data_IF_649216173770
#
_entry.id   IF_649216173770
#
_cell.length_a   1.000
_cell.length_b   1.000
_cell.length_c   1.000
_cell.angle_alpha   90.00
_cell.angle_beta   90.00
_cell.angle_gamma   90.00
#
_symmetry.space_group_name_H-M   'P 1'
#
loop_
_entity.id
_entity.type
_entity.pdbx_description
1 polymer ?
#
# COMPACT_ATOMS: atom_id res chain seq x y z
N UNK A 1 -62.76 -22.73 -9.76
CA UNK A 1 -63.58 -24.32 -8.90
C UNK A 1 -62.22 -24.59 -7.85
N UNK A 2 -62.87 -24.85 -6.63
CA UNK A 2 -62.68 -25.41 -5.68
C UNK A 2 -60.97 -25.78 -5.02
N UNK A 3 -61.02 -25.22 -4.00
CA UNK A 3 -61.68 -25.50 -2.29
C UNK A 3 -60.76 -26.61 -1.95
N UNK A 4 -60.11 -26.21 -0.86
CA UNK A 4 -60.38 -26.23 0.31
C UNK A 4 -58.96 -27.26 1.23
N UNK A 5 -58.48 -27.25 2.18
CA UNK A 5 -58.94 -27.10 3.89
C UNK A 5 -57.73 -27.72 4.84
N UNK A 6 -57.61 -26.69 5.81
CA UNK A 6 -57.22 -26.86 6.77
C UNK A 6 -56.87 -28.20 7.36
N UNK A 7 -55.63 -28.72 8.67
CA UNK A 7 -56.06 -29.15 9.52
C UNK A 7 -54.83 -28.73 10.55
N UNK A 8 -54.96 -28.06 11.80
CA UNK A 8 -54.31 -27.68 12.79
C UNK A 8 -54.50 -29.19 13.78
N UNK A 9 -53.22 -29.73 13.95
CA UNK A 9 -52.83 -30.48 15.78
C UNK A 9 -51.98 -30.01 16.57
N UNK A 10 -52.53 -29.33 17.53
CA UNK A 10 -52.25 -29.00 18.67
C UNK A 10 -51.65 -30.57 19.80
N UNK A 11 -50.63 -30.37 20.48
CA UNK A 11 -50.68 -31.38 21.55
C UNK A 11 -49.31 -30.76 22.55
N UNK A 12 -49.43 -29.95 23.43
CA UNK A 12 -48.92 -30.00 24.65
C UNK A 12 -48.73 -31.18 25.54
N UNK A 13 -47.65 -31.44 25.96
CA UNK A 13 -47.27 -32.50 27.21
C UNK A 13 -46.46 -31.92 28.13
N UNK A 14 -46.51 -30.88 29.04
CA UNK A 14 -46.14 -30.84 30.25
C UNK A 14 -45.42 -31.87 31.06
N UNK A 15 -44.14 -31.92 31.40
CA UNK A 15 -43.67 -32.99 32.64
C UNK A 15 -42.74 -31.83 33.36
N UNK A 16 -43.19 -31.90 34.80
CA UNK A 16 -41.85 -31.47 35.76
C UNK A 16 -41.19 -31.92 35.75
N UNK A 17 -40.03 -31.77 36.50
CA UNK A 17 -39.01 -32.51 37.22
C UNK A 17 -37.97 -31.22 37.58
N UNK A 18 -38.10 -31.05 38.84
CA UNK A 18 -36.87 -30.56 39.83
C UNK A 18 -36.04 -31.18 39.87
N UNK A 19 -34.66 -30.65 40.01
CA UNK A 19 -33.21 -31.55 40.20
C UNK A 19 -32.07 -30.39 39.86
N UNK A 20 -31.57 -29.83 41.36
CA UNK A 20 -30.20 -29.50 41.29
C UNK A 20 -29.13 -28.79 40.39
N UNK A 21 -28.86 -27.49 40.93
CA UNK A 21 -27.73 -26.94 41.05
C UNK A 21 -25.90 -27.65 40.67
N UNK A 22 -25.56 -26.04 39.70
CA UNK A 22 -24.08 -26.00 39.95
C UNK A 22 -23.56 -26.48 39.01
N UNK A 23 -22.97 -26.33 37.99
CA UNK A 23 -21.24 -25.91 36.80
C UNK A 23 -21.62 -25.44 35.79
N UNK A 24 -21.16 -24.24 35.75
CA UNK A 24 -20.32 -23.92 34.48
C UNK A 24 -20.44 -22.73 33.58
N UNK A 25 -20.53 -21.90 34.67
CA UNK A 25 -20.65 -20.64 33.68
C UNK A 25 -18.76 -19.85 33.07
N UNK A 26 -18.18 -20.90 33.32
CA UNK A 26 -16.97 -20.41 32.42
C UNK A 26 -15.90 -20.06 31.43
N UNK A 27 -17.46 -21.06 30.48
CA UNK A 27 -16.52 -21.97 28.94
C UNK A 27 -16.97 -20.31 27.84
N UNK A 28 -18.32 -19.81 28.04
CA UNK A 28 -18.29 -19.18 27.01
C UNK A 28 -18.04 -17.61 27.17
N UNK A 29 -17.47 -17.09 28.42
CA UNK A 29 -16.71 -16.38 28.35
C UNK A 29 -15.27 -16.46 27.66
N UNK A 30 -14.61 -17.78 27.59
CA UNK A 30 -13.22 -17.27 27.00
C UNK A 30 -13.47 -17.95 25.42
N UNK A 31 -14.45 -18.02 24.74
CA UNK A 31 -15.00 -18.53 23.52
C UNK A 31 -15.24 -16.95 22.74
N UNK A 32 -15.68 -15.84 23.97
CA UNK A 32 -16.09 -14.76 23.27
C UNK A 32 -14.28 -13.51 23.14
N UNK A 33 -13.54 -14.27 24.21
CA UNK A 33 -12.44 -12.85 24.18
C UNK A 33 -12.00 -13.76 22.97
N UNK A 34 -11.64 -14.61 22.62
CA UNK A 34 -10.80 -15.62 21.73
C UNK A 34 -11.07 -15.21 20.58
N UNK A 35 -12.33 -14.94 20.00
CA UNK A 35 -12.86 -14.39 19.10
C UNK A 35 -13.02 -13.21 18.55
N UNK A 36 -12.92 -12.49 19.47
CA UNK A 36 -12.78 -10.55 19.57
C UNK A 36 -11.65 -10.67 19.27
N UNK A 37 -10.31 -11.56 19.77
CA UNK A 37 -8.98 -10.90 19.52
C UNK A 37 -8.29 -11.37 18.00
N UNK A 38 -8.74 -12.26 17.21
CA UNK A 38 -8.14 -12.64 15.99
C UNK A 38 -8.66 -11.48 15.16
N UNK A 39 -10.15 -10.59 14.90
CA UNK A 39 -10.47 -10.08 14.76
C UNK A 39 -9.81 -8.11 15.09
N UNK A 40 -8.31 -7.95 15.78
CA UNK A 40 -7.78 -7.19 16.20
C UNK A 40 -6.49 -6.95 16.04
N UNK A 41 -5.83 -8.63 15.85
CA UNK A 41 -4.89 -8.43 15.40
C UNK A 41 -4.12 -8.63 13.98
N UNK A 42 -2.96 -7.92 13.62
CA UNK A 42 -2.52 -8.16 12.00
C UNK A 42 -1.27 -8.82 11.88
N UNK A 43 -0.96 -9.20 10.73
CA UNK A 43 0.58 -9.10 10.90
C UNK A 43 1.15 -7.99 10.04
N UNK A 44 1.99 -7.09 10.54
CA UNK A 44 2.91 -5.87 9.84
C UNK A 44 4.00 -6.78 9.27
N UNK A 45 3.96 -6.30 8.05
CA UNK A 45 5.54 -6.37 7.07
C UNK A 45 6.20 -5.15 7.15
N UNK A 46 7.14 -4.93 7.57
CA UNK A 46 8.30 -3.74 7.20
C UNK A 46 9.50 -4.19 6.65
N UNK A 47 9.28 -2.95 5.37
CA UNK A 47 10.84 -3.14 4.53
C UNK A 47 11.64 -1.83 4.85
N UNK A 48 13.28 -2.04 4.74
CA UNK A 48 13.97 -1.24 5.40
C UNK A 48 14.88 -0.40 4.19
N UNK A 49 16.07 0.48 4.54
CA UNK A 49 16.89 0.37 4.03
C UNK A 49 18.11 -0.35 5.44
N UNK A 50 19.17 -1.22 4.24
CA UNK A 50 20.28 -2.16 4.72
C UNK A 50 21.39 -1.48 5.13
N UNK A 51 21.55 -0.49 4.72
CA UNK A 51 23.13 0.56 5.22
C UNK A 51 23.04 0.64 6.25
N UNK A 52 22.65 0.24 7.61
CA UNK A 52 22.88 0.69 8.99
C UNK A 52 22.90 -0.81 9.61
N UNK A 53 22.21 -1.14 10.92
CA UNK A 53 21.73 -2.59 11.26
C UNK A 53 20.79 -2.94 11.01
N UNK A 54 20.17 -2.84 10.14
CA UNK A 54 18.63 -3.66 9.28
C UNK A 54 18.81 -5.04 8.84
N UNK A 55 18.31 -5.94 8.25
CA UNK A 55 18.44 -7.32 7.82
C UNK A 55 17.75 -7.23 6.88
N UNK A 56 16.56 -6.41 6.30
CA UNK A 56 15.79 -6.56 5.57
C UNK A 56 14.49 -6.24 5.59
N UNK A 57 13.62 -7.67 6.05
CA UNK A 57 11.96 -7.44 6.02
C UNK A 57 11.93 -8.14 7.58
N UNK A 58 11.67 -7.32 8.39
CA UNK A 58 10.53 -7.84 9.27
C UNK A 58 9.25 -7.73 9.41
N UNK A 59 8.72 -8.68 10.18
CA UNK A 59 7.49 -9.19 10.32
C UNK A 59 7.12 -9.06 12.10
N UNK A 60 5.85 -8.26 12.49
CA UNK A 60 5.68 -8.12 13.56
C UNK A 60 4.24 -8.85 13.58
N UNK A 61 3.23 -8.83 14.76
CA UNK A 61 1.93 -8.96 14.94
C UNK A 61 1.43 -7.27 16.06
N UNK A 62 0.87 -6.81 15.12
CA UNK A 62 -0.24 -5.17 15.52
C UNK A 62 -1.24 -5.51 16.09
N UNK A 63 -1.91 -4.84 16.94
CA UNK A 63 -3.09 -4.79 17.94
C UNK A 63 -3.82 -3.65 17.58
N UNK A 64 -4.86 -3.62 16.23
CA UNK A 64 -5.16 -2.71 15.22
C UNK A 64 -5.93 -1.57 16.45
N UNK A 65 -6.14 -1.87 17.50
CA UNK A 65 -7.13 -1.27 18.41
C UNK A 65 -6.47 -0.58 19.50
N UNK A 66 -5.26 -0.97 20.19
CA UNK A 66 -4.50 -0.74 20.50
C UNK A 66 -3.04 0.52 19.86
N UNK A 67 -2.73 -0.35 19.06
CA UNK A 67 -1.25 0.16 18.49
C UNK A 67 -0.11 -0.65 18.68
N UNK A 68 -0.34 -1.88 19.70
CA UNK A 68 0.83 -2.41 20.64
C UNK A 68 0.99 -3.23 19.63
N UNK A 69 2.61 -3.50 18.90
CA UNK A 69 3.53 -4.44 18.43
C UNK A 69 3.89 -5.23 19.17
N UNK A 70 4.39 -6.37 18.37
CA UNK A 70 5.46 -7.89 18.98
C UNK A 70 5.75 -8.17 18.08
N UNK A 71 7.05 -8.23 18.10
CA UNK A 71 8.50 -8.69 16.36
C UNK A 71 7.78 -10.02 16.74
N UNK A 72 8.46 -10.71 15.37
CA UNK A 72 8.01 -12.31 15.25
C UNK A 72 9.24 -12.25 14.94
N UNK A 73 9.51 -11.58 13.65
CA UNK A 73 10.68 -12.85 12.57
C UNK A 73 11.23 -11.69 11.79
N UNK A 74 12.05 -11.75 11.00
CA UNK A 74 12.94 -11.28 10.22
C UNK A 74 13.61 -12.32 8.78
N UNK A 75 13.55 -11.52 7.33
CA UNK A 75 14.22 -11.95 7.06
C UNK A 75 15.24 -11.13 6.00
N UNK A 76 16.45 -11.73 5.74
CA UNK A 76 17.41 -11.08 5.33
C UNK A 76 17.50 -10.71 3.67
N UNK A 77 17.15 -9.64 2.99
CA UNK A 77 17.74 -9.10 1.67
C UNK A 77 17.65 -7.98 1.77
N UNK A 78 18.86 -7.50 0.55
CA UNK A 78 19.25 -5.73 0.70
C UNK A 78 18.69 -5.04 0.42
N UNK A 79 18.12 -3.92 0.89
CA UNK A 79 17.64 -2.83 0.77
C UNK A 79 15.79 -2.90 -0.18
N UNK A 80 15.05 -3.77 0.76
CA UNK A 80 13.65 -4.02 0.19
C UNK A 80 12.91 -2.86 0.70
N UNK A 81 13.13 -2.18 0.12
CA UNK A 81 12.53 -0.56 0.25
C UNK A 81 11.11 -0.71 0.41
N UNK A 82 10.37 -1.44 -0.96
CA UNK A 82 9.11 -1.40 -1.65
C UNK A 82 9.01 -2.76 -1.27
N UNK A 83 7.62 -3.17 -0.65
CA UNK A 83 7.25 -4.65 -1.09
C UNK A 83 5.90 -4.51 -1.09
N UNK A 84 5.17 -5.56 -1.50
CA UNK A 84 3.40 -6.08 -1.70
C UNK A 84 2.82 -7.52 -1.61
N UNK A 85 2.12 -8.05 -0.76
CA UNK A 85 1.99 -8.96 -1.06
C UNK A 85 0.70 -9.55 -2.16
N UNK A 86 0.54 -10.54 -2.46
CA UNK A 86 0.15 -11.07 -3.16
C UNK A 86 -1.94 -11.46 -2.59
N UNK A 87 -2.75 -10.99 -3.69
CA UNK A 87 -4.37 -11.03 -3.10
C UNK A 87 -4.46 -12.45 -2.26
N UNK A 88 -3.82 -13.55 -2.20
CA UNK A 88 -3.83 -14.78 -1.36
C UNK A 88 -3.70 -14.41 0.21
N UNK A 89 -2.36 -13.09 0.15
CA UNK A 89 -1.30 -12.89 1.11
C UNK A 89 -0.50 -14.39 1.57
N UNK A 90 -0.20 -15.31 0.69
CA UNK A 90 1.06 -16.24 0.72
C UNK A 90 2.01 -16.07 0.48
N UNK A 91 1.99 -14.86 -0.57
CA UNK A 91 3.15 -14.46 -0.80
C UNK A 91 3.47 -13.56 -0.73
N UNK A 92 4.78 -12.59 -0.47
CA UNK A 92 5.75 -11.27 -0.76
C UNK A 92 6.61 -11.22 -1.64
N UNK A 93 6.28 -9.90 -2.40
CA UNK A 93 7.17 -9.48 -3.46
C UNK A 93 7.75 -8.22 -3.11
N UNK A 94 9.70 -8.07 -3.03
CA UNK A 94 10.10 -6.71 -2.66
C UNK A 94 10.96 -6.82 -3.31
N UNK A 95 11.40 -5.08 -4.04
CA UNK A 95 12.73 -4.75 -4.05
C UNK A 95 13.73 -4.99 -3.80
N UNK A 96 14.75 -4.91 -4.65
CA UNK A 96 16.21 -4.82 -3.88
C UNK A 96 16.70 -3.52 -5.39
N UNK A 97 16.47 -2.21 -3.88
CA UNK A 97 16.93 -1.14 -4.71
C UNK A 97 18.10 -0.59 -4.70
N UNK A 98 19.05 -0.86 -4.96
CA UNK A 98 20.27 -0.85 -5.88
C UNK A 98 20.37 0.10 -6.67
N UNK A 99 21.53 1.02 -6.85
CA UNK A 99 21.85 1.87 -8.65
C UNK A 99 22.68 0.63 -9.24
N UNK A 100 23.09 0.16 -9.19
CA UNK A 100 23.32 -1.46 -9.78
C UNK A 100 22.49 -2.01 -10.70
N UNK A 101 22.47 -2.36 -12.61
CA UNK A 101 21.66 -2.83 -13.40
C UNK A 101 21.98 -4.45 -12.53
N UNK A 102 23.16 -4.69 -12.32
CA UNK A 102 23.73 -6.25 -12.19
C UNK A 102 22.62 -6.52 -10.84
N UNK A 103 22.44 -6.02 -9.49
CA UNK A 103 22.17 -6.06 -8.04
C UNK A 103 20.91 -5.18 -7.91
N UNK A 104 20.22 -4.61 -8.94
CA UNK A 104 19.00 -4.18 -8.60
C UNK A 104 17.79 -5.48 -9.07
N UNK A 105 17.30 -6.01 -8.40
CA UNK A 105 16.54 -7.29 -8.40
C UNK A 105 14.62 -6.75 -7.57
N UNK A 106 14.20 -7.59 -8.33
CA UNK A 106 12.37 -8.33 -7.52
C UNK A 106 13.07 -9.60 -6.97
N UNK A 107 12.27 -9.89 -5.42
CA UNK A 107 12.45 -10.81 -5.09
C UNK A 107 11.30 -11.41 -4.06
N UNK A 108 11.14 -12.35 -4.40
CA UNK A 108 9.62 -13.72 -4.13
C UNK A 108 10.04 -14.82 -2.82
N UNK A 109 9.28 -14.31 -1.71
CA UNK A 109 8.80 -15.06 -0.55
C UNK A 109 7.47 -15.72 -0.22
N UNK A 110 7.73 -16.97 0.30
CA UNK A 110 6.58 -16.93 0.89
C UNK A 110 6.26 -17.05 2.22
N UNK A 111 5.02 -16.52 3.06
CA UNK A 111 4.56 -16.04 4.27
C UNK A 111 3.65 -17.54 4.67
N UNK A 112 4.57 -17.58 6.15
CA UNK A 112 3.67 -18.87 6.51
C UNK A 112 3.12 -17.83 7.72
N UNK A 113 1.78 -17.76 7.66
CA UNK A 113 0.66 -17.12 8.07
C UNK A 113 0.30 -17.48 10.20
N UNK A 114 1.23 -19.00 9.59
CA UNK A 114 0.88 -19.36 11.20
C UNK A 114 1.97 -18.96 12.33
N UNK A 115 3.63 -18.99 11.58
CA UNK A 115 4.65 -18.77 12.27
C UNK A 115 4.82 -17.22 12.00
N UNK A 116 3.98 -16.82 11.01
CA UNK A 116 4.84 -15.50 11.05
C UNK A 116 5.39 -15.24 9.97
N UNK A 117 6.36 -15.92 9.26
CA UNK A 117 7.78 -16.28 8.99
C UNK A 117 7.28 -15.95 7.31
N UNK A 118 8.68 -15.23 6.80
CA UNK A 118 9.07 -15.40 5.12
C UNK A 118 10.38 -15.96 5.24
N UNK A 119 9.84 -17.27 4.12
CA UNK A 119 10.78 -17.98 3.25
C UNK A 119 11.44 -17.26 1.92
N UNK A 120 12.60 -17.07 1.68
CA UNK A 120 12.97 -16.75 0.07
C UNK A 120 12.80 -17.77 -0.67
N UNK A 121 12.33 -17.58 -2.13
CA UNK A 121 11.88 -18.27 -3.13
C UNK A 121 12.74 -18.28 -4.03
N UNK A 122 13.12 -17.24 -4.51
CA UNK A 122 13.75 -16.65 -5.93
C UNK A 122 13.72 -15.01 -6.06
N UNK A 123 14.68 -14.58 -6.53
CA UNK A 123 15.30 -13.30 -7.03
C UNK A 123 15.36 -13.31 -8.94
N UNK A 124 14.70 -12.49 -9.50
CA UNK A 124 15.17 -11.79 -10.73
C UNK A 124 15.78 -10.38 -11.12
N UNK A 125 16.48 -10.25 -12.03
CA UNK A 125 16.88 -8.91 -12.08
C UNK A 125 16.18 -7.69 -12.84
N UNK A 126 15.87 -6.55 -12.60
CA UNK A 126 14.99 -5.87 -13.03
C UNK A 126 15.66 -5.07 -14.51
N UNK A 127 16.94 -5.61 -14.69
CA UNK A 127 17.68 -4.83 -16.11
C UNK A 127 17.09 -3.01 -16.08
N UNK A 128 16.93 -2.41 -14.97
CA UNK A 128 16.76 -1.25 -14.56
C UNK A 128 17.45 -0.78 -13.47
N UNK A 129 18.21 0.10 -12.95
CA UNK A 129 18.91 0.55 -11.47
C UNK A 129 17.64 1.08 -10.63
N UNK A 130 17.90 0.88 -9.68
CA UNK A 130 17.24 1.49 -8.40
C UNK A 130 15.71 1.41 -8.59
N UNK A 131 15.04 0.01 -8.40
CA UNK A 131 13.69 -0.63 -8.42
C UNK A 131 13.14 0.17 -6.84
N UNK A 132 12.61 0.93 -6.81
CA UNK A 132 11.94 2.01 -5.44
C UNK A 132 10.63 1.75 -5.47
N UNK A 133 9.83 0.69 -6.61
CA UNK A 133 8.71 0.61 -6.21
C UNK A 133 7.92 -0.98 -6.73
N UNK A 134 7.16 -1.90 -6.20
CA UNK A 134 6.67 -2.98 -6.45
C UNK A 134 4.87 -3.25 -6.48
N UNK A 135 4.58 -3.57 -7.21
CA UNK A 135 3.14 -3.85 -7.77
C UNK A 135 2.48 -5.50 -8.29
N UNK A 136 1.81 -5.99 -7.82
CA UNK A 136 0.82 -7.02 -8.80
C UNK A 136 -0.75 -6.78 -8.96
N UNK A 137 -0.87 -7.89 -9.91
CA UNK A 137 -1.96 -7.46 -10.12
C UNK A 137 -3.12 -8.13 -9.32
N UNK A 138 -4.30 -8.18 -9.53
CA UNK A 138 -5.70 -8.60 -8.25
C UNK A 138 -5.72 -9.98 -8.81
N UNK A 139 -5.05 -10.80 -9.79
CA UNK A 139 -4.81 -12.37 -9.69
C UNK A 139 -3.61 -12.88 -9.01
N UNK A 140 -2.71 -11.81 -8.62
CA UNK A 140 -1.55 -12.61 -8.35
C UNK A 140 -0.40 -13.29 -9.29
N UNK A 141 -0.92 -13.25 -10.72
CA UNK A 141 0.08 -13.50 -11.55
C UNK A 141 1.30 -12.51 -12.50
N UNK A 142 1.29 -11.75 -11.78
CA UNK A 142 2.23 -10.04 -12.70
C UNK A 142 2.17 -9.45 -11.59
N UNK A 143 3.11 -9.24 -11.85
CA UNK A 143 4.15 -8.19 -10.76
C UNK A 143 5.18 -7.08 -12.06
N UNK A 144 5.15 -6.15 -11.49
CA UNK A 144 5.88 -4.54 -12.14
C UNK A 144 6.49 -4.10 -11.08
N UNK A 145 7.48 -3.87 -11.39
CA UNK A 145 8.63 -2.50 -10.86
C UNK A 145 8.70 -1.72 -11.59
N UNK A 146 9.01 -0.30 -11.24
CA UNK A 146 9.29 0.85 -11.29
C UNK A 146 11.02 0.76 -10.83
N UNK A 147 11.61 1.11 -11.50
CA UNK A 147 13.10 1.72 -11.68
C UNK A 147 13.71 2.74 -11.97
N UNK A 148 13.64 3.38 -10.50
CA UNK A 148 14.07 5.09 -10.68
C UNK A 148 15.44 5.33 -11.37
N UNK A 149 16.29 4.40 -10.93
CA UNK A 149 17.46 5.47 -11.64
C UNK A 149 17.85 4.76 -13.63
N UNK A 150 16.95 3.65 -13.27
CA UNK A 150 17.15 3.30 -14.41
C UNK A 150 16.31 3.50 -15.60
N UNK A 151 14.94 4.44 -15.08
CA UNK A 151 14.07 5.31 -15.71
C UNK A 151 13.34 4.31 -16.96
N UNK A 152 13.04 3.00 -16.27
CA UNK A 152 12.17 2.32 -16.43
C UNK A 152 11.28 1.32 -15.57
N UNK A 153 10.32 0.62 -16.34
CA UNK A 153 9.40 -0.43 -15.79
C UNK A 153 9.50 -1.77 -15.88
N UNK A 154 9.71 -2.92 -15.27
CA UNK A 154 9.96 -4.43 -15.43
C UNK A 154 8.74 -5.20 -14.98
N UNK A 155 8.67 -5.63 -16.00
CA UNK A 155 7.58 -7.15 -15.77
C UNK A 155 7.91 -8.32 -15.31
N UNK A 156 7.37 -9.50 -14.54
CA UNK A 156 7.73 -10.66 -14.25
C UNK A 156 6.50 -11.36 -14.11
N UNK A 157 6.68 -12.61 -14.73
CA UNK A 157 5.16 -13.42 -14.10
C UNK A 157 5.18 -14.49 -13.30
N UNK A 158 4.41 -14.54 -12.04
CA UNK A 158 4.70 -15.24 -11.26
C UNK A 158 4.27 -16.89 -11.72
N UNK A 159 5.17 -17.54 -11.45
CA UNK A 159 4.60 -19.10 -11.29
C UNK A 159 3.86 -19.69 -10.37
N UNK A 160 3.12 -21.18 -9.95
CA UNK A 160 2.37 -21.32 -9.17
C UNK A 160 2.76 -22.13 -8.05
N UNK A 161 4.32 -21.48 -8.35
CA UNK A 161 5.02 -21.96 -6.50
C UNK A 161 5.29 -20.11 -5.60
N UNK A 162 4.80 -19.49 -6.39
CA UNK A 162 4.88 -17.93 -5.97
C UNK A 162 6.44 -17.23 -6.46
N UNK A 163 7.08 -18.13 -7.12
CA UNK A 163 8.57 -17.62 -7.86
C UNK A 163 8.05 -16.74 -8.92
N UNK A 164 9.33 -15.58 -9.04
CA UNK A 164 9.25 -15.25 -10.47
C UNK A 164 9.79 -15.75 -11.17
N UNK A 165 9.24 -15.15 -12.63
CA UNK A 165 9.91 -15.65 -13.43
C UNK A 165 10.94 -14.67 -14.16
N UNK A 166 11.93 -15.08 -15.34
CA UNK A 166 12.55 -14.58 -15.91
C UNK A 166 11.74 -13.04 -16.03
N UNK A 167 12.65 -11.85 -16.28
CA UNK A 167 11.37 -10.73 -16.94
C UNK A 167 11.89 -10.61 -18.44
N UNK A 168 10.22 -10.19 -18.96
CA UNK A 168 9.58 -10.76 -19.74
C UNK A 168 9.77 -9.60 -20.77
N UNK A 169 9.53 -8.52 -20.04
CA UNK A 169 9.55 -7.14 -20.93
C UNK A 169 10.22 -5.91 -19.78
N UNK A 170 11.03 -5.47 -20.45
CA UNK A 170 11.92 -4.20 -19.70
C UNK A 170 11.63 -2.59 -20.20
N UNK A 171 10.67 -1.75 -20.26
CA UNK A 171 9.99 -0.91 -20.58
C UNK A 171 11.11 0.32 -20.73
N UNK A 172 11.79 1.09 -21.50
CA UNK A 172 12.63 2.23 -20.99
C UNK A 172 11.87 3.43 -21.26
N UNK A 173 11.96 4.54 -20.70
CA UNK A 173 11.88 5.43 -20.70
C UNK A 173 12.81 6.67 -21.46
N UNK A 174 12.29 7.83 -21.92
CA UNK A 174 13.05 8.92 -22.61
C UNK A 174 12.80 10.48 -21.89
N UNK A 175 13.33 11.31 -21.96
CA UNK A 175 12.85 12.95 -21.40
C UNK A 175 13.99 13.24 -20.64
N UNK A 176 13.23 14.93 -20.37
CA UNK A 176 14.05 15.27 -18.97
C UNK A 176 12.30 16.53 -18.74
N UNK A 177 12.69 16.58 -17.70
CA UNK A 177 11.52 17.50 -16.93
C UNK A 177 12.03 19.04 -16.47
N UNK A 178 11.25 19.94 -16.14
CA UNK A 178 11.52 21.32 -15.91
C UNK A 178 12.58 21.83 -14.61
N UNK A 179 12.82 20.56 -14.01
CA UNK A 179 13.65 20.78 -12.81
C UNK A 179 14.96 20.22 -12.94
N UNK A 180 16.11 21.16 -13.62
CA UNK A 180 17.11 20.85 -14.15
C UNK A 180 18.18 20.22 -13.17
N UNK A 181 17.77 20.17 -12.17
CA UNK A 181 18.58 19.23 -10.96
C UNK A 181 17.97 17.58 -10.68
N UNK A 182 16.93 17.41 -10.28
CA UNK A 182 16.15 16.46 -10.29
C UNK A 182 15.30 15.69 -11.63
N UNK A 183 15.07 16.48 -12.17
CA UNK A 183 14.36 16.15 -13.67
C UNK A 183 15.52 15.66 -14.84
N UNK A 184 16.65 15.43 -15.09
CA UNK A 184 17.64 15.40 -16.10
C UNK A 184 17.20 14.25 -17.00
N UNK A 185 16.41 13.49 -16.42
CA UNK A 185 16.19 12.02 -17.33
C UNK A 185 14.98 11.69 -16.76
N UNK A 186 14.27 10.72 -17.42
CA UNK A 186 13.23 10.06 -17.09
C UNK A 186 13.45 9.38 -15.17
N UNK A 187 12.40 9.03 -14.24
CA UNK A 187 12.13 8.72 -13.37
C UNK A 187 11.19 7.91 -12.58
N UNK A 188 11.24 6.72 -13.46
CA UNK A 188 9.67 5.75 -13.03
C UNK A 188 10.02 5.43 -11.54
N UNK A 189 8.40 5.93 -10.53
CA UNK A 189 9.12 5.87 -9.29
C UNK A 189 7.53 5.07 -8.61
N UNK A 190 6.66 5.00 -9.56
CA UNK A 190 5.73 4.27 -9.31
C UNK A 190 4.88 3.45 -9.95
N UNK A 191 4.38 2.34 -10.45
CA UNK A 191 3.67 1.65 -10.85
C UNK A 191 2.38 1.25 -10.47
N UNK A 192 1.06 1.11 -10.61
CA UNK A 192 -0.20 1.15 -10.12
C UNK A 192 -1.25 0.52 -11.53
N UNK A 193 -1.39 -0.70 -10.53
CA UNK A 193 -3.13 -1.49 -11.69
C UNK A 193 -4.33 -0.78 -11.83
N UNK A 194 -5.12 -0.46 -12.02
CA UNK A 194 -6.17 0.07 -11.98
C UNK A 194 -6.94 -0.35 -11.41
N UNK A 195 -7.89 -0.44 -10.70
CA UNK A 195 -9.22 -1.57 -9.61
C UNK A 195 -9.56 -2.43 -10.61
N UNK A 196 -9.60 -2.51 -11.90
CA UNK A 196 -10.36 -3.04 -13.04
C UNK A 196 -9.37 -3.98 -13.68
N UNK A 197 -7.71 -3.80 -13.55
CA UNK A 197 -6.93 -4.90 -13.83
C UNK A 197 -6.99 -4.49 -15.38
N UNK A 198 -7.58 -3.67 -16.14
CA UNK A 198 -7.61 -3.31 -17.28
C UNK A 198 -6.12 -2.70 -17.62
N UNK A 199 -5.87 -1.55 -16.88
CA UNK A 199 -4.67 -0.56 -17.59
C UNK A 199 -3.86 -0.76 -15.83
N UNK A 200 -2.20 -0.35 -16.62
CA UNK A 200 -0.98 -0.03 -15.51
C UNK A 200 -0.67 1.79 -15.93
N UNK A 201 -0.54 2.39 -14.45
CA UNK A 201 -0.25 4.11 -14.49
C UNK A 201 1.28 3.34 -13.98
N UNK A 202 2.23 4.58 -14.88
CA UNK A 202 3.61 4.55 -14.49
C UNK A 202 3.80 5.76 -14.11
N UNK A 203 4.21 6.51 -12.78
CA UNK A 203 4.69 8.07 -12.63
C UNK A 203 5.89 8.19 -13.16
N UNK A 204 5.94 8.92 -13.94
CA UNK A 204 8.02 9.44 -14.12
C UNK A 204 7.61 10.63 -13.30
N UNK A 205 8.81 10.67 -11.91
CA UNK A 205 8.70 11.82 -11.57
C UNK A 205 9.71 12.41 -12.43
N UNK A 206 10.49 12.06 -13.80
CA UNK A 206 11.74 12.85 -14.11
C UNK A 206 11.40 13.48 -15.42
N UNK A 207 9.88 13.11 -15.45
CA UNK A 207 9.54 13.97 -17.12
C UNK A 207 8.04 14.65 -17.00
N UNK A 208 7.08 14.61 -15.67
CA UNK A 208 6.31 15.61 -15.22
C UNK A 208 4.99 14.43 -16.11
N UNK A 209 5.11 13.55 -16.39
CA UNK A 209 4.52 12.68 -16.53
C UNK A 209 3.64 11.03 -15.67
N UNK A 210 2.37 10.54 -16.39
CA UNK A 210 1.78 9.41 -15.73
C UNK A 210 1.83 8.49 -17.23
N UNK A 211 2.27 7.57 -17.22
CA UNK A 211 2.42 6.96 -18.51
C UNK A 211 0.93 5.90 -18.40
N UNK A 212 0.48 5.07 -19.43
CA UNK A 212 -0.86 4.74 -19.96
C UNK A 212 0.22 2.68 -19.77
N UNK A 213 -0.29 2.08 -19.50
CA UNK A 213 -0.14 0.81 -20.31
C UNK A 213 -1.99 -0.27 -20.46
N UNK A 214 -2.24 -0.53 -21.67
CA UNK A 214 -2.94 -1.82 -21.61
C UNK A 214 -2.43 -2.76 -20.96
N UNK A 215 -3.15 -3.68 -20.09
CA UNK A 215 -3.00 -4.95 -20.05
C UNK A 215 -3.55 -5.86 -20.48
N UNK A 216 -2.64 -7.08 -21.35
CA UNK A 216 -3.32 -7.76 -22.14
C UNK A 216 -2.98 -9.12 -21.31
N UNK A 217 -4.18 -10.10 -20.98
CA UNK A 217 -4.13 -11.20 -20.98
C UNK A 217 -3.25 -12.20 -21.73
N UNK A 218 -3.85 -12.30 -23.16
CA UNK A 218 -3.09 -13.05 -24.08
C UNK A 218 -2.28 -11.95 -25.11
N UNK A 219 -1.07 -12.59 -25.97
CA UNK A 219 -0.31 -12.33 -26.81
C UNK A 219 1.45 -12.31 -26.27
N UNK A 220 2.33 -11.91 -27.23
CA UNK A 220 3.13 -11.27 -26.75
C UNK A 220 4.08 -10.73 -25.29
N UNK A 221 3.21 -9.76 -25.24
CA UNK A 221 3.45 -8.51 -24.45
C UNK A 221 2.30 -8.36 -23.49
N UNK A 222 2.90 -8.51 -22.18
CA UNK A 222 1.85 -8.52 -21.27
C UNK A 222 1.22 -6.99 -21.18
N UNK A 223 2.66 -5.99 -21.37
CA UNK A 223 2.10 -4.53 -21.67
C UNK A 223 2.45 -3.79 -22.42
N UNK A 224 0.88 -3.49 -23.38
CA UNK A 224 1.03 -2.51 -24.45
C UNK A 224 0.67 -0.97 -24.31
N UNK A 225 1.39 -0.13 -25.13
CA UNK A 225 1.20 1.13 -24.81
C UNK A 225 -0.51 1.33 -24.95
N UNK A 226 -1.02 2.52 -23.81
CA UNK A 226 -2.59 3.12 -24.04
C UNK A 226 -2.19 4.00 -25.00
N UNK A 227 -3.95 4.46 -25.10
CA UNK A 227 -4.25 5.47 -25.58
C UNK A 227 -5.16 6.72 -24.78
N UNK A 228 -4.81 7.47 -24.61
CA UNK A 228 -3.63 8.09 -24.74
C UNK A 228 -2.29 7.51 -23.90
N UNK A 229 -1.20 7.29 -24.60
CA UNK A 229 0.44 7.03 -24.08
C UNK A 229 0.30 7.62 -22.67
N UNK A 230 0.30 8.75 -22.32
CA UNK A 230 0.74 9.58 -21.33
C UNK A 230 -0.56 10.63 -20.87
N UNK A 231 -0.62 10.83 -19.52
CA UNK A 231 -1.29 12.43 -19.03
C UNK A 231 -0.17 12.93 -18.70
N UNK A 232 -0.22 14.31 -19.26
CA UNK A 232 0.95 15.42 -18.75
C UNK A 232 0.38 16.24 -17.18
N UNK A 233 1.53 15.92 -16.53
CA UNK A 233 1.39 17.50 -15.16
C UNK A 233 2.03 18.64 -15.32
N UNK A 234 1.39 19.30 -14.36
CA UNK A 234 2.38 20.85 -14.77
C UNK A 234 4.16 20.13 -14.40
N UNK A 235 4.88 21.08 -15.36
CA UNK A 235 6.10 21.20 -15.13
C UNK A 235 7.00 21.19 -13.79
N UNK A 236 7.83 20.02 -13.33
CA UNK A 236 8.38 20.67 -12.46
C UNK A 236 7.31 20.12 -11.29
N UNK A 237 6.64 19.43 -11.36
CA UNK A 237 5.56 18.82 -9.84
C UNK A 237 6.42 17.37 -9.99
N UNK A 238 7.06 16.63 -10.65
CA UNK A 238 7.63 14.91 -10.71
C UNK A 238 6.29 14.27 -9.74
N UNK A 239 5.71 14.05 -10.36
CA UNK A 239 4.18 12.75 -10.21
C UNK A 239 5.15 11.43 -9.45
N UNK A 240 4.72 11.12 -8.15
CA UNK A 240 5.67 9.73 -7.88
C UNK A 240 4.93 8.78 -7.25
N UNK A 241 3.86 8.94 -6.28
CA UNK A 241 2.88 7.90 -5.68
C UNK A 241 1.14 8.11 -6.42
N UNK A 242 0.64 7.03 -6.97
CA UNK A 242 -0.95 7.40 -7.24
C UNK A 242 -1.66 6.54 -6.47
N UNK A 243 -3.08 7.13 -5.52
CA UNK A 243 -3.88 5.74 -5.21
C UNK A 243 -5.20 5.98 -5.97
N UNK A 244 -5.82 4.82 -5.77
CA UNK A 244 -7.29 5.20 -6.16
C UNK A 244 -7.96 5.02 -5.14
N UNK A 245 -9.40 6.04 -5.42
CA UNK A 245 -10.06 6.27 -4.44
C UNK A 245 -10.85 4.91 -4.33
N UNK A 246 -12.08 4.09 -3.06
CA UNK A 246 -11.70 2.63 -2.90
C UNK A 246 -13.56 2.91 -3.60
N UNK A 247 -14.03 4.21 -4.19
CA UNK A 247 -14.83 4.16 -5.00
C UNK A 247 -15.40 3.74 -6.60
N UNK A 248 -13.50 3.94 -6.79
CA UNK A 248 -13.02 3.48 -8.24
C UNK A 248 -13.19 4.83 -9.77
N UNK A 249 -13.92 6.02 -8.53
CA UNK A 249 -13.96 6.93 -9.87
C UNK A 249 -13.25 8.28 -10.03
N UNK A 250 -12.08 8.04 -8.58
CA UNK A 250 -11.00 9.10 -8.33
C UNK A 250 -9.94 8.73 -8.05
N UNK A 251 -8.93 9.12 -8.63
CA UNK A 251 -7.36 9.00 -8.44
C UNK A 251 -6.72 10.24 -7.91
N UNK A 252 -5.55 9.94 -6.64
CA UNK A 252 -4.57 10.76 -6.42
C UNK A 252 -3.45 10.60 -6.95
N UNK A 253 -2.47 11.58 -7.03
CA UNK A 253 -1.33 11.58 -7.07
C UNK A 253 -0.58 12.63 -6.56
N UNK A 254 0.30 12.00 -5.33
CA UNK A 254 1.18 13.22 -4.46
C UNK A 254 3.10 13.31 -5.64
N UNK A 255 3.06 14.18 -5.69
CA UNK A 255 4.18 15.36 -6.53
C UNK A 255 4.93 15.62 -5.52
N UNK A 256 6.36 14.99 -5.91
CA UNK A 256 7.42 14.93 -4.57
C UNK A 256 7.75 16.07 -5.08
N UNK A 257 8.02 17.27 -6.24
CA UNK A 257 9.16 18.77 -6.45
C UNK A 257 8.13 19.69 -6.20
N UNK A 258 7.06 19.66 -6.75
CA UNK A 258 5.87 20.64 -6.54
C UNK A 258 5.29 20.83 -4.89
N UNK A 259 5.19 19.42 -4.63
CA UNK A 259 4.67 19.02 -3.40
C UNK A 259 3.11 19.50 -3.02
N UNK A 260 2.73 18.83 -4.39
CA UNK A 260 0.85 19.13 -4.49
C UNK A 260 -0.17 17.66 -4.66
N UNK A 261 -0.68 17.90 -4.26
CA UNK A 261 -1.70 16.64 -4.45
C UNK A 261 -2.64 16.84 -5.30
N UNK A 262 -2.27 16.14 -6.56
CA UNK A 262 -3.79 16.19 -7.83
C UNK A 262 -4.58 15.19 -7.88
N UNK A 263 -5.80 15.96 -8.04
CA UNK A 263 -6.90 15.03 -7.87
C UNK A 263 -7.10 14.48 -9.27
N UNK A 264 -7.46 13.57 -9.62
CA UNK A 264 -7.97 13.20 -10.98
C UNK A 264 -9.46 12.51 -11.13
N UNK A 265 -10.86 12.87 -11.99
CA UNK A 265 -11.73 12.04 -12.14
C UNK A 265 -11.28 10.91 -12.69
N UNK A 266 -11.36 9.79 -12.83
CA UNK A 266 -11.10 8.80 -13.05
C UNK A 266 -12.18 7.61 -13.69
N UNK A 267 -12.01 7.43 -15.09
CA UNK A 267 -12.83 6.73 -15.93
C UNK A 267 -12.21 5.71 -17.22
N UNK A 268 -12.48 4.59 -17.13
CA UNK A 268 -11.84 3.64 -18.25
C UNK A 268 -10.36 4.20 -18.44
N UNK A 269 -9.57 4.11 -17.56
CA UNK A 269 -8.47 3.76 -17.62
C UNK A 269 -8.18 6.00 -18.44
N UNK A 270 -8.63 6.57 -18.15
CA UNK A 270 -8.38 8.05 -18.24
C UNK A 270 -8.65 8.72 -17.11
N UNK A 271 -7.34 9.64 -16.86
CA UNK A 271 -7.28 10.78 -16.27
C UNK A 271 -7.61 11.96 -16.33
N UNK A 272 -8.97 12.82 -15.94
CA UNK A 272 -8.80 14.17 -15.58
C UNK A 272 -8.96 15.17 -14.77
N UNK A 273 -7.65 15.78 -14.71
CA UNK A 273 -7.50 16.76 -13.69
C UNK A 273 -8.64 17.58 -12.98
N UNK A 274 -8.90 17.29 -12.12
CA UNK A 274 -10.17 18.54 -10.76
C UNK A 274 -9.98 19.31 -10.18
N UNK A 275 -8.67 18.83 -9.62
CA UNK A 275 -7.94 19.96 -8.31
C UNK A 275 -6.32 19.27 -8.50
N UNK A 276 -5.41 20.80 -7.91
CA UNK A 276 -4.52 20.43 -7.92
C UNK A 276 -4.25 21.42 -6.30
N UNK A 277 -3.61 20.71 -5.42
CA UNK A 277 -3.76 21.14 -3.63
C UNK A 277 -2.43 21.25 -2.70
N UNK A 278 -2.05 22.15 -2.27
CA UNK A 278 -0.46 22.00 -1.55
C UNK A 278 -0.70 21.31 -0.42
N UNK A 279 -0.15 20.19 -0.17
CA UNK A 279 0.36 19.53 1.16
C UNK A 279 1.56 19.91 1.68
N UNK A 280 2.93 20.21 0.93
CA UNK A 280 4.27 20.81 1.17
C UNK A 280 3.53 22.52 1.10
N UNK A 281 3.57 22.95 2.10
CA UNK A 281 3.26 24.43 2.47
C UNK A 281 5.42 25.09 2.38
N UNK A 282 6.48 24.34 2.71
CA UNK A 282 7.28 25.02 2.45
C UNK A 282 8.61 24.84 1.48
N UNK A 283 8.02 24.27 0.71
CA UNK A 283 8.43 24.06 -0.87
C UNK A 283 10.31 22.98 -0.52
N UNK A 284 10.09 21.84 0.44
CA UNK A 284 10.52 21.34 0.86
C UNK A 284 11.57 20.01 -0.89
N UNK A 285 10.72 20.27 -1.56
CA UNK A 285 10.64 19.10 -2.63
C UNK A 285 11.08 17.65 -2.38
N UNK A 286 10.32 17.71 -1.33
CA UNK A 286 10.53 15.64 -0.80
C UNK A 286 9.28 15.21 -0.65
N UNK A 287 7.48 15.42 -1.39
CA UNK A 287 6.93 15.08 -0.68
C UNK A 287 7.21 13.61 -0.67
N UNK A 288 6.29 12.64 -0.13
CA UNK A 288 6.98 11.17 -0.16
C UNK A 288 5.68 10.38 -0.51
N UNK A 289 4.96 9.82 0.40
CA UNK A 289 3.70 8.90 -0.41
C UNK A 289 2.42 9.42 -0.06
N UNK A 290 1.45 9.08 0.09
CA UNK A 290 0.01 9.01 -0.05
C UNK A 290 -0.81 7.78 -0.03
N UNK A 291 -2.38 7.87 0.64
CA UNK A 291 -2.78 7.23 1.41
C UNK A 291 -4.44 7.93 1.31
N UNK A 292 -5.17 6.63 1.31
CA UNK A 292 -6.44 6.90 1.56
C UNK A 292 -7.90 6.01 2.27
N UNK A 293 -7.90 6.56 3.58
CA UNK A 293 -9.05 5.48 4.33
C UNK A 293 -9.88 4.74 3.56
N UNK A 294 -9.59 3.29 4.19
CA UNK A 294 -10.76 2.65 3.80
C UNK A 294 -12.46 2.84 3.01
N UNK A 295 -12.59 3.95 3.95
CA UNK A 295 -14.12 4.17 3.57
C UNK A 295 -13.97 5.42 2.92
N UNK A 296 -13.42 5.49 2.37
CA UNK A 296 -12.72 6.65 1.17
C UNK A 296 -12.87 8.45 1.93
N UNK A 297 -12.94 8.72 2.92
CA UNK A 297 -13.29 9.76 3.63
C UNK A 297 -11.68 11.11 3.58
N UNK A 298 -10.59 10.17 4.05
CA UNK A 298 -9.89 10.92 4.16
C UNK A 298 -8.76 10.68 3.47
N UNK A 299 -7.43 11.47 2.82
CA UNK A 299 -6.17 11.28 2.16
C UNK A 299 -5.47 12.01 3.10
N UNK A 300 -4.26 11.37 2.97
CA UNK A 300 -3.04 11.78 3.91
C UNK A 300 -1.81 12.00 2.53
N UNK A 301 -1.08 12.32 3.01
CA UNK A 301 0.34 12.65 1.59
C UNK A 301 1.39 12.91 2.75
N UNK A 302 2.37 12.64 2.99
CA UNK A 302 3.59 12.56 3.86
C UNK A 302 4.79 13.82 3.20
N UNK A 303 5.45 14.67 3.81
CA UNK A 303 6.89 15.51 3.59
C UNK A 303 7.69 15.46 4.17
N UNK A 304 8.35 15.38 3.99
CA UNK A 304 10.06 15.49 3.94
C UNK A 304 11.09 16.29 4.07
N UNK A 305 12.27 16.56 4.41
CA UNK A 305 13.46 17.49 4.19
C UNK A 305 13.17 18.85 4.92
N UNK A 306 11.92 19.50 5.52
CA UNK A 306 11.85 20.76 5.93
C UNK A 306 10.88 20.89 7.03
N UNK A 307 9.68 20.03 6.99
CA UNK A 307 8.70 20.04 7.72
C UNK A 307 8.31 18.64 7.24
N UNK A 308 8.91 17.82 7.76
CA UNK A 308 8.53 16.10 8.31
C UNK A 308 7.32 15.71 9.15
N UNK A 309 6.35 15.50 8.22
CA UNK A 309 4.75 15.20 8.68
C UNK A 309 3.85 14.92 7.59
N UNK A 310 2.61 14.53 8.13
CA UNK A 310 1.16 14.23 7.45
C UNK A 310 0.12 15.66 6.51
N UNK A 311 0.10 16.04 5.51
CA UNK A 311 -0.78 16.98 5.49
C UNK A 311 -2.60 16.05 5.25
N UNK A 312 -3.03 16.09 6.04
CA UNK A 312 -4.04 16.06 6.08
C UNK A 312 -5.72 16.23 5.45
N UNK A 313 -6.59 15.52 4.48
CA UNK A 313 -7.22 16.05 3.73
C UNK A 313 -8.71 15.32 3.95
N UNK A 314 -9.61 16.15 4.26
CA UNK A 314 -11.38 15.92 3.94
C UNK A 314 -10.93 15.51 2.29
N UNK A 315 -11.89 14.54 1.41
CA UNK A 315 -12.32 13.41 0.73
C UNK A 315 -13.86 14.30 -0.09
N UNK A 316 -13.93 15.00 -1.11
CA UNK A 316 -15.95 15.00 -1.12
C UNK A 316 -16.30 13.95 -2.33
N UNK A 317 -17.10 13.36 -1.23
CA UNK A 317 -17.60 11.78 -1.85
C UNK A 317 -18.24 11.81 -3.70
N UNK A 318 -18.66 13.23 -3.60
CA UNK A 318 -19.75 13.92 -4.50
C UNK A 318 -18.67 14.37 -5.65
N UNK A 319 -17.45 14.74 -5.84
CA UNK A 319 -16.63 15.46 -7.39
C UNK A 319 -14.89 15.17 -6.60
N UNK A 320 -14.72 14.61 -5.68
CA UNK A 320 -13.41 13.83 -5.62
C UNK A 320 -12.34 14.72 -4.66
N UNK A 321 -12.83 16.12 -4.85
CA UNK A 321 -12.03 17.16 -4.38
C UNK A 321 -11.71 16.93 -2.80
N UNK A 322 -10.75 18.17 -2.17
CA UNK A 322 -9.85 17.56 -1.27
C UNK A 322 -9.97 19.03 -0.70
N UNK A 323 -10.50 18.87 1.11
CA UNK A 323 -10.10 20.09 1.69
C UNK A 323 -9.15 19.32 2.59
N UNK A 324 -8.12 20.50 2.58
CA UNK A 324 -7.19 20.84 4.09
C UNK A 324 -7.76 20.63 5.51
N UNK A 325 -7.61 19.89 6.07
CA UNK A 325 -8.19 19.69 7.27
C UNK A 325 -6.86 19.80 8.45
N UNK A 326 -6.21 19.44 8.21
CA UNK A 326 -4.85 19.30 9.29
C UNK A 326 -3.74 19.51 8.64
N UNK A 327 -2.41 19.01 9.89
CA UNK A 327 -0.78 19.03 9.48
C UNK A 327 -0.47 17.80 10.79
N UNK A 328 -0.31 16.93 10.72
CA UNK A 328 0.62 15.82 11.68
C UNK A 328 1.91 16.29 11.56
N UNK A 329 2.38 16.47 12.50
CA UNK A 329 3.96 16.51 12.51
C UNK A 329 4.83 15.37 12.93
N UNK A 330 5.75 14.78 12.16
CA UNK A 330 6.11 13.17 12.16
C UNK A 330 7.54 13.19 13.03
N UNK A 331 8.21 11.75 13.17
CA UNK A 331 9.86 11.88 12.83
C UNK A 331 10.43 12.29 11.94
N UNK A 332 11.74 12.00 12.06
CA UNK A 332 12.39 12.43 10.54
C UNK A 332 12.43 11.76 8.88
N UNK A 333 12.17 12.08 7.82
CA UNK A 333 12.03 11.68 6.91
C UNK A 333 10.90 10.42 6.98
N UNK A 334 9.33 10.88 6.91
CA UNK A 334 8.27 10.09 6.55
C UNK A 334 8.49 9.55 5.39
N UNK A 335 9.43 8.56 5.23
CA UNK A 335 9.61 8.01 3.51
C UNK A 335 7.64 7.05 3.01
N UNK A 336 7.30 6.47 3.82
CA UNK A 336 6.32 5.77 3.41
C UNK A 336 5.07 5.74 4.96
N UNK A 337 4.15 5.32 4.89
CA UNK A 337 3.05 5.16 5.67
C UNK A 337 2.12 4.22 5.25
N UNK A 338 1.63 3.67 6.37
CA UNK A 338 0.17 2.64 5.30
C UNK A 338 -0.87 2.82 7.04
N UNK A 339 -2.08 2.69 6.29
CA UNK A 339 -3.28 2.77 7.05
C UNK A 339 -3.89 0.93 7.52
N UNK A 340 -3.86 0.86 8.59
CA UNK A 340 -4.91 -0.65 8.60
C UNK A 340 -6.02 -0.73 8.18
N UNK A 341 -6.56 -1.72 7.73
CA UNK A 341 -7.56 -2.08 6.85
C UNK A 341 -8.47 -2.05 7.50
N UNK A 342 -9.07 -2.17 8.79
CA UNK A 342 -9.76 -1.36 9.97
C UNK A 342 -9.99 0.08 9.37
N UNK A 343 -9.05 0.88 8.78
CA UNK A 343 -9.33 2.64 8.88
C UNK A 343 -8.60 2.89 10.69
N UNK A 344 -8.49 2.30 11.88
CA UNK A 344 -8.36 2.81 12.59
C UNK A 344 -7.05 3.75 13.17
N UNK A 345 -5.92 3.03 12.77
CA UNK A 345 -4.60 3.18 12.51
C UNK A 345 -3.82 3.66 11.69
N UNK A 346 -2.75 4.74 11.15
CA UNK A 346 -2.13 5.04 10.47
C UNK A 346 -0.53 4.51 10.90
N UNK A 347 0.71 4.02 10.53
CA UNK A 347 1.59 3.89 11.07
C UNK A 347 3.08 4.56 9.98
N UNK A 348 3.62 5.29 10.46
CA UNK A 348 4.34 6.66 9.88
C UNK A 348 6.00 5.79 9.74
N UNK A 349 6.67 5.41 8.92
CA UNK A 349 8.01 4.95 8.49
C UNK A 349 9.03 6.35 8.71
N UNK A 350 9.41 6.61 9.95
CA UNK A 350 10.25 8.16 9.96
C UNK A 350 11.47 7.05 9.91
N UNK A 351 12.33 7.02 8.80
CA UNK A 351 13.51 6.64 8.11
C UNK A 351 14.41 7.36 9.08
N UNK A 352 14.59 8.15 8.92
CA UNK A 352 16.12 8.97 9.34
C UNK A 352 16.16 9.12 10.98
N UNK A 353 14.82 8.90 12.17
CA UNK A 353 14.87 8.45 13.47
C UNK A 353 14.65 7.09 13.66
N UNK A 354 15.07 5.85 12.73
CA UNK A 354 14.87 4.54 13.48
C UNK A 354 13.75 3.96 13.87
N UNK A 355 12.40 4.64 13.66
CA UNK A 355 11.07 4.60 14.04
C UNK A 355 9.88 4.49 13.32
N UNK A 356 9.31 3.55 13.66
CA UNK A 356 7.81 3.50 12.81
C UNK A 356 6.54 4.20 13.75
N UNK A 357 5.90 5.50 13.65
CA UNK A 357 5.52 6.05 14.78
C UNK A 357 3.85 5.43 14.50
N UNK A 358 2.81 5.23 15.55
CA UNK A 358 1.79 4.62 15.59
C UNK A 358 0.63 5.67 16.03
N UNK A 359 -0.22 6.47 15.19
CA UNK A 359 -1.11 7.25 14.98
C UNK A 359 -2.71 6.42 14.76
N UNK A 360 -3.79 6.95 16.02
CA UNK A 360 -4.77 6.87 16.01
C UNK A 360 -5.74 7.48 14.80
N UNK A 361 -6.41 7.12 13.89
CA UNK A 361 -7.38 7.98 13.33
C UNK A 361 -8.63 8.21 13.81
N UNK A 362 -8.82 9.71 14.15
CA UNK A 362 -10.24 10.73 14.28
C UNK A 362 -11.41 9.60 12.94
N UNK A 363 -12.16 8.91 13.60
CA UNK A 363 -13.07 8.25 11.87
C UNK A 363 -14.04 10.15 10.91
N UNK A 364 -14.00 10.99 12.21
CA UNK A 364 -15.21 11.57 12.01
C UNK A 364 -14.04 13.09 11.60
N UNK A 365 -13.08 13.25 11.74
CA UNK A 365 -12.37 14.89 11.51
C UNK A 365 -10.96 13.77 10.72
N UNK A 366 -10.79 13.03 10.76
CA UNK A 366 -9.34 12.18 9.56
C UNK A 366 -8.00 12.80 10.66
N UNK A 367 -7.92 13.55 11.86
CA UNK A 367 -7.40 13.82 12.62
C UNK A 367 -6.50 12.60 13.20
N UNK A 368 -5.21 12.60 13.33
CA UNK A 368 -4.21 11.90 13.86
C UNK A 368 -3.95 12.22 15.68
N UNK A 369 -4.61 11.30 16.54
CA UNK A 369 -3.96 11.40 17.72
C UNK A 369 -2.52 10.50 17.72
N UNK A 370 -1.66 10.43 18.95
CA UNK A 370 -0.25 9.90 19.05
C UNK A 370 -0.68 8.72 19.99
N UNK A 371 -0.48 7.23 19.71
CA UNK A 371 -0.97 6.27 20.29
C UNK A 371 0.18 5.96 21.74
N UNK A 372 1.64 6.81 21.67
CA UNK A 372 2.98 6.15 22.14
C UNK A 372 3.46 4.95 22.19
N UNK A 373 2.59 4.16 21.34
CA UNK A 373 2.89 2.80 21.16
C UNK A 373 4.31 2.83 19.09
N UNK A 374 4.81 3.52 19.64
CA UNK A 374 6.12 3.88 18.37
C UNK A 374 7.17 2.44 18.58
N UNK A 375 7.44 1.95 17.26
CA UNK A 375 8.10 1.05 16.81
C UNK A 375 9.42 0.84 16.88
N UNK A 376 10.75 0.99 17.44
CA UNK A 376 12.04 0.98 17.42
C UNK A 376 12.27 0.05 15.96
N UNK A 377 12.66 0.63 14.75
CA UNK A 377 13.95 -0.60 13.72
C UNK A 377 14.44 0.48 12.95
N UNK A 378 15.57 0.03 12.75
CA UNK A 378 16.47 0.67 11.93
C UNK A 378 16.44 1.04 10.59
N UNK A 379 16.21 2.19 9.79
CA UNK A 379 15.95 2.86 8.48
C UNK A 379 14.46 2.10 7.76
N UNK A 380 13.60 2.26 8.60
CA UNK A 380 12.31 1.68 7.98
C UNK A 380 11.84 2.56 6.69
N UNK A 381 11.16 2.04 5.97
CA UNK A 381 10.56 2.80 4.46
C UNK A 381 9.31 2.20 3.98
N UNK A 382 9.06 1.11 4.46
CA UNK A 382 7.52 0.77 3.98
C UNK A 382 7.12 -0.26 4.58
N UNK A 383 5.76 0.07 4.57
CA UNK A 383 5.03 -0.71 5.89
C UNK A 383 3.71 -1.00 5.23
N UNK A 384 3.32 -2.54 5.40
CA UNK A 384 2.37 -3.72 4.82
C UNK A 384 1.69 -4.78 6.05
N UNK A 385 0.50 -4.55 5.49
CA UNK A 385 -0.50 -5.36 6.67
C UNK A 385 -0.76 -6.79 5.78
N UNK A 386 -0.96 -7.96 6.80
CA UNK A 386 -1.67 -9.09 6.30
C UNK A 386 -2.28 -9.74 7.29
N UNK A 387 -3.43 -10.47 7.22
CA UNK A 387 -4.17 -10.70 8.13
C UNK A 387 -3.76 -12.01 8.73
N UNK A 388 -4.40 -12.59 9.80
CA UNK A 388 -3.54 -13.77 10.52
C UNK A 388 -3.99 -15.11 10.35
N UNK A 389 -5.38 -14.72 9.84
CA UNK A 389 -6.03 -15.90 9.09
C UNK A 389 -5.81 -16.16 7.54
#
# INVERSE_FOLDING_TARGET
MLKKVVAVFSSVFLIMGCGNKNANNNTENQSMDQVEKSDTEMYMLVGTYTSGESKGIYVYKLDTVTGTSKYISEVKVDNPSYLVLDPSEKFVYSVTEDDGVETSAANAFSFDKQDGKLTFINKQLTGGGAPCYINIDSEGKHVVTANYSGGSLTYFSVNEKGGLETASQVISFAGKGADTERQKQSHIHCVQFTPDGKFLFANDLGTDKIHKFNVNESGDNFLSVGNPAAFTVKGGSGPRHLKFHPNNKFAYVITELSGDVIAFDYNDGNLKEIQTIKADTVNAKGSGDIGITPNGKFLYASNRLKNDGLAIFSINEADGKLTKVGYRTTGVHPRNFAITPNGKLLLVACRDNDVIQVFKIDENTGLLEDTGHDIKLDMPVCVKFASIE
#
